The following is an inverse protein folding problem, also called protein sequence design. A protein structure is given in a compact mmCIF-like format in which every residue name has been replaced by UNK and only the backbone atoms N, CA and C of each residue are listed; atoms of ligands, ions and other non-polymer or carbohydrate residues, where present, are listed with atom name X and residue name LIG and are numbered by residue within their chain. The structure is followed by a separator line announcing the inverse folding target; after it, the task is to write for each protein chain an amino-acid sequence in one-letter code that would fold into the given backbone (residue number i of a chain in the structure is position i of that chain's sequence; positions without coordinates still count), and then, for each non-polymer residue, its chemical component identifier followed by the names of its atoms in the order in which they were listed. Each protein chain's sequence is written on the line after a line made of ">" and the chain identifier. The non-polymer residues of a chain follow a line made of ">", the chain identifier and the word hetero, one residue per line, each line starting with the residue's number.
data_IF_335361633126
#
_entry.id   IF_335361633126
#
_cell.length_a   1.000
_cell.length_b   1.000
_cell.length_c   1.000
_cell.angle_alpha   90.00
_cell.angle_beta   90.00
_cell.angle_gamma   90.00
#
_symmetry.space_group_name_H-M   'P 1'
#
loop_
_entity.id
_entity.type
_entity.pdbx_description
1 polymer ?
#
# COMPACT_ATOMS: atom_id res chain seq x y z
N UNK A 1 55.60 -39.27 18.17
CA UNK A 1 54.67 -39.16 19.59
C UNK A 1 54.83 -38.19 20.39
N UNK A 2 54.46 -37.49 20.77
CA UNK A 2 52.86 -36.58 20.03
C UNK A 2 52.43 -35.51 20.32
N UNK A 3 52.16 -34.43 19.51
CA UNK A 3 51.91 -32.89 19.91
C UNK A 3 51.22 -33.04 20.96
N UNK A 4 51.28 -31.95 21.62
CA UNK A 4 50.07 -31.36 22.66
C UNK A 4 49.93 -29.78 21.54
N UNK A 5 48.46 -29.84 21.83
CA UNK A 5 47.99 -28.08 21.20
C UNK A 5 47.48 -27.66 22.28
N UNK A 6 47.96 -26.61 22.88
CA UNK A 6 47.02 -25.43 23.65
C UNK A 6 46.53 -24.53 22.61
N UNK A 7 44.96 -24.46 22.59
CA UNK A 7 44.43 -23.74 21.99
C UNK A 7 44.01 -22.52 23.21
N UNK A 8 44.39 -21.55 22.88
CA UNK A 8 44.19 -20.60 22.92
C UNK A 8 43.19 -20.08 22.22
N UNK A 9 42.01 -20.29 22.61
CA UNK A 9 40.63 -19.41 22.40
C UNK A 9 40.48 -18.06 23.01
N UNK A 10 40.79 -16.83 21.93
CA UNK A 10 40.13 -15.72 22.17
C UNK A 10 38.56 -15.40 21.87
N UNK A 11 37.69 -15.40 22.84
CA UNK A 11 36.27 -15.19 22.64
C UNK A 11 35.89 -13.35 22.06
N UNK A 12 36.02 -13.50 20.33
CA UNK A 12 35.63 -12.57 20.23
C UNK A 12 34.14 -11.87 20.13
N UNK A 13 34.04 -11.46 21.22
CA UNK A 13 32.43 -10.84 21.78
C UNK A 13 31.95 -10.20 20.38
N UNK A 14 31.30 -11.03 19.26
CA UNK A 14 30.50 -10.69 18.01
C UNK A 14 29.68 -9.66 18.42
N UNK A 15 29.98 -8.18 18.94
CA UNK A 15 29.17 -7.02 18.99
C UNK A 15 28.01 -6.81 17.83
N UNK A 16 26.88 -7.08 17.45
CA UNK A 16 26.09 -6.71 16.35
C UNK A 16 26.58 -5.20 16.05
N UNK A 17 26.64 -4.84 15.20
CA UNK A 17 26.98 -3.37 14.65
C UNK A 17 25.55 -2.86 14.22
N UNK A 18 24.47 -2.22 15.05
CA UNK A 18 23.31 -1.96 14.55
C UNK A 18 22.74 -0.63 13.89
N UNK A 19 24.15 -0.47 13.31
CA UNK A 19 24.12 1.24 12.37
C UNK A 19 24.02 1.42 11.01
N UNK A 20 22.82 0.90 10.55
CA UNK A 20 22.70 0.93 8.93
C UNK A 20 20.91 0.89 9.08
N UNK A 21 20.18 1.97 8.48
CA UNK A 21 19.36 2.05 7.51
C UNK A 21 19.12 0.75 6.77
N UNK A 22 18.12 -0.02 7.20
CA UNK A 22 17.25 -1.31 6.11
C UNK A 22 17.34 -0.62 4.67
N UNK A 23 17.85 -1.92 4.15
CA UNK A 23 17.94 -1.55 2.28
C UNK A 23 16.77 -1.07 1.88
N UNK A 24 15.63 -1.57 1.96
CA UNK A 24 14.48 -0.92 2.08
C UNK A 24 13.71 0.76 2.22
N UNK A 25 14.56 1.19 3.75
CA UNK A 25 14.57 2.27 4.26
C UNK A 25 15.37 3.25 3.03
N UNK A 26 17.18 3.50 2.88
CA UNK A 26 17.13 3.39 2.38
C UNK A 26 16.79 3.83 0.63
N UNK A 27 16.29 3.39 0.21
CA UNK A 27 16.04 2.74 -0.82
C UNK A 27 14.87 3.72 -1.43
N UNK A 28 13.63 3.78 -0.29
CA UNK A 28 12.71 4.61 -0.47
C UNK A 28 13.26 5.99 -0.11
N UNK A 29 14.14 6.31 0.91
CA UNK A 29 14.77 8.10 1.19
C UNK A 29 15.79 8.53 -0.40
N UNK A 30 16.07 7.83 -0.85
CA UNK A 30 16.83 7.94 -2.15
C UNK A 30 15.79 8.05 -2.87
N UNK A 31 14.89 7.34 -3.24
CA UNK A 31 14.05 7.75 -4.29
C UNK A 31 13.13 9.05 -4.05
N UNK A 32 13.04 9.02 -2.78
CA UNK A 32 12.09 10.27 -2.45
C UNK A 32 12.84 11.54 -2.44
N UNK A 33 14.23 11.75 -2.46
CA UNK A 33 14.87 12.63 -2.72
C UNK A 33 14.88 13.05 -4.04
N UNK A 34 15.54 12.42 -4.92
CA UNK A 34 15.20 12.13 -6.42
C UNK A 34 13.96 12.98 -7.06
N UNK A 35 12.66 12.14 -6.23
CA UNK A 35 11.52 12.81 -6.63
C UNK A 35 11.18 13.98 -6.30
N UNK A 36 11.29 14.78 -4.88
CA UNK A 36 11.40 16.04 -4.36
C UNK A 36 12.05 16.63 -5.30
N UNK A 37 13.73 16.51 -5.22
CA UNK A 37 14.45 17.52 -6.07
C UNK A 37 14.25 17.76 -7.65
N UNK A 38 13.65 17.02 -8.23
CA UNK A 38 13.35 17.18 -9.55
C UNK A 38 11.70 18.26 -9.47
N UNK A 39 11.63 18.66 -8.47
CA UNK A 39 10.39 19.26 -8.47
C UNK A 39 9.87 21.05 -8.59
N UNK A 40 9.88 21.82 -9.17
CA UNK A 40 9.82 23.20 -9.28
C UNK A 40 9.14 24.10 -7.20
N UNK A 41 9.38 24.77 -6.93
CA UNK A 41 9.36 25.69 -6.21
C UNK A 41 8.09 25.44 -6.03
N UNK A 42 6.94 25.58 -6.70
CA UNK A 42 5.42 25.73 -6.73
C UNK A 42 4.76 24.00 -6.20
N UNK A 43 4.80 23.29 -7.13
CA UNK A 43 4.99 21.62 -6.97
C UNK A 43 5.61 21.51 -5.56
N UNK A 44 6.85 21.28 -4.92
CA UNK A 44 7.31 21.41 -3.32
C UNK A 44 6.02 21.84 -2.53
N UNK A 45 5.38 22.94 -2.71
CA UNK A 45 4.10 23.60 -2.01
C UNK A 45 2.76 22.42 -1.86
N UNK A 46 2.65 21.66 -3.23
CA UNK A 46 1.56 20.73 -3.36
C UNK A 46 1.96 19.40 -2.72
N UNK A 47 2.96 19.03 -2.80
CA UNK A 47 3.98 17.80 -2.78
C UNK A 47 4.23 17.51 -1.05
N UNK A 48 4.69 18.85 0.12
CA UNK A 48 5.36 18.39 0.72
C UNK A 48 4.62 19.19 2.23
N UNK A 49 4.63 18.32 3.14
CA UNK A 49 4.08 18.96 4.38
C UNK A 49 5.05 18.55 5.65
N UNK A 50 4.34 19.00 6.91
CA UNK A 50 5.06 18.53 8.07
C UNK A 50 4.83 17.41 8.40
N UNK A 51 5.41 16.36 9.35
CA UNK A 51 5.22 15.05 9.94
C UNK A 51 4.09 15.32 10.09
N UNK A 52 3.34 15.70 10.88
CA UNK A 52 2.47 16.34 12.07
C UNK A 52 1.42 17.02 11.24
N UNK A 53 1.39 17.21 10.09
CA UNK A 53 -0.06 17.82 9.22
C UNK A 53 -1.03 16.95 9.76
N UNK A 54 -1.97 17.63 9.59
CA UNK A 54 -3.42 17.50 10.09
C UNK A 54 -3.85 15.83 8.14
N UNK A 55 -2.67 16.50 7.39
CA UNK A 55 -3.41 15.83 6.13
C UNK A 55 -2.57 14.68 5.65
N UNK A 56 -1.57 14.07 6.65
CA UNK A 56 -1.24 12.75 6.90
C UNK A 56 -1.94 11.69 7.40
N UNK A 57 -3.11 12.23 7.81
CA UNK A 57 -4.13 11.08 8.64
C UNK A 57 -5.31 10.88 8.30
N UNK A 58 -5.46 12.64 7.18
CA UNK A 58 -6.61 12.26 5.88
C UNK A 58 -6.85 11.40 4.69
N UNK A 59 -7.49 10.38 5.05
CA UNK A 59 -7.74 9.84 4.01
C UNK A 59 -8.85 10.21 3.26
N UNK A 60 -9.31 9.62 2.24
CA UNK A 60 -11.22 8.95 2.02
C UNK A 60 -10.99 8.31 0.49
N UNK A 61 -11.77 7.36 0.48
CA UNK A 61 -11.68 5.90 -0.62
C UNK A 61 -12.15 6.30 -1.82
N UNK A 62 -13.93 7.35 -1.44
CA UNK A 62 -14.64 7.77 -2.35
C UNK A 62 -13.55 9.00 -3.64
N UNK A 63 -13.75 9.35 -4.55
CA UNK A 63 -13.77 10.50 -5.50
C UNK A 63 -13.75 12.22 -4.68
N UNK A 64 -12.85 12.64 -4.90
CA UNK A 64 -12.83 14.07 -4.64
C UNK A 64 -11.54 14.51 -4.96
N UNK A 65 -11.25 15.85 -4.70
CA UNK A 65 -9.96 16.58 -4.77
C UNK A 65 -9.04 16.04 -3.72
N UNK A 66 -8.41 16.28 -4.37
CA UNK A 66 -6.71 15.42 -2.70
C UNK A 66 -5.79 16.68 -3.12
N UNK A 67 -4.90 16.64 -2.02
CA UNK A 67 -3.42 17.00 -1.79
C UNK A 67 -2.85 16.44 -2.46
N UNK A 68 -1.45 16.93 -2.76
CA UNK A 68 -0.47 16.18 -3.53
C UNK A 68 -0.12 16.97 -4.72
N UNK A 69 0.64 16.73 -5.15
CA UNK A 69 0.83 16.64 -6.54
C UNK A 69 0.18 15.67 -7.84
N UNK A 70 -0.88 16.07 -8.46
CA UNK A 70 -0.95 14.86 -9.25
C UNK A 70 -0.48 14.37 -10.65
N UNK A 71 -0.34 13.11 -10.77
CA UNK A 71 0.67 12.82 -12.54
C UNK A 71 0.79 14.21 -13.29
N UNK A 72 -0.82 14.51 -13.56
CA UNK A 72 -1.21 15.62 -14.47
C UNK A 72 -0.35 16.83 -14.59
N UNK A 73 0.03 17.30 -13.39
CA UNK A 73 0.81 18.11 -13.06
C UNK A 73 2.26 18.20 -13.65
N UNK A 74 2.71 16.84 -13.50
CA UNK A 74 4.76 16.31 -13.73
C UNK A 74 4.73 16.29 -14.82
N UNK A 75 6.06 16.91 -15.46
CA UNK A 75 6.66 16.29 -16.15
C UNK A 75 7.20 15.25 -16.63
N UNK A 76 7.69 14.68 -17.59
CA UNK A 76 7.81 12.60 -18.06
C UNK A 76 8.87 12.31 -17.03
N UNK A 77 9.91 13.14 -16.74
CA UNK A 77 11.00 12.69 -15.35
C UNK A 77 10.62 12.92 -14.27
N UNK A 78 9.53 13.76 -13.68
CA UNK A 78 8.87 13.76 -12.52
C UNK A 78 8.29 12.19 -12.57
N UNK A 79 7.20 12.05 -13.41
CA UNK A 79 6.48 11.15 -13.40
C UNK A 79 7.05 9.73 -13.39
N UNK A 80 8.29 9.89 -14.08
CA UNK A 80 9.69 8.44 -13.86
C UNK A 80 9.72 8.56 -12.23
N UNK A 81 10.22 9.58 -11.84
CA UNK A 81 10.60 9.43 -10.29
C UNK A 81 9.65 9.18 -9.33
N UNK A 82 8.35 9.75 -9.39
CA UNK A 82 7.26 9.69 -8.75
C UNK A 82 6.82 7.63 -8.70
N UNK A 83 7.01 7.15 -9.69
CA UNK A 83 6.68 5.83 -10.19
C UNK A 83 8.02 5.20 -9.30
N UNK A 84 9.05 5.61 -8.99
CA UNK A 84 10.46 4.86 -8.32
C UNK A 84 10.14 4.93 -6.99
N UNK A 85 10.01 5.79 -6.74
CA UNK A 85 9.39 6.42 -5.12
C UNK A 85 8.39 4.77 -5.06
N UNK A 86 6.82 5.16 -5.64
CA UNK A 86 6.32 4.20 -5.36
C UNK A 86 6.61 2.76 -5.43
N UNK A 87 7.43 2.27 -6.24
CA UNK A 87 8.08 0.81 -6.63
C UNK A 87 9.40 0.87 -5.10
N UNK A 88 9.62 2.22 -4.84
CA UNK A 88 10.88 1.49 -3.83
C UNK A 88 9.83 1.08 -2.27
N UNK A 89 8.72 1.24 -2.06
CA UNK A 89 8.10 0.58 -0.93
C UNK A 89 6.91 -0.40 -1.25
N UNK A 90 7.21 -0.89 -2.62
CA UNK A 90 6.16 -1.83 -3.05
C UNK A 90 7.43 -3.58 -3.67
N UNK A 91 6.58 -4.47 -3.25
CA UNK A 91 7.13 -5.64 -4.07
C UNK A 91 6.83 -5.39 -5.58
N UNK A 92 7.41 -6.73 -6.51
CA UNK A 92 7.46 -6.21 -7.74
C UNK A 92 5.99 -6.38 -8.28
N UNK A 93 5.20 -7.41 -7.38
CA UNK A 93 4.16 -7.57 -7.76
C UNK A 93 2.59 -6.73 -7.31
N UNK A 94 3.28 -5.99 -6.63
CA UNK A 94 2.47 -4.74 -5.64
C UNK A 94 2.27 -3.83 -7.04
N UNK A 95 3.71 -3.19 -7.20
CA UNK A 95 4.06 -2.27 -7.90
C UNK A 95 3.50 -2.67 -9.16
N UNK A 96 3.30 -3.54 -9.76
CA UNK A 96 2.51 -3.71 -10.94
C UNK A 96 1.43 -3.97 -10.75
N UNK A 97 0.39 -4.40 -10.11
CA UNK A 97 -0.89 -4.18 -9.06
C UNK A 97 -1.03 -2.57 -9.52
N UNK A 98 -0.30 -1.71 -8.89
CA UNK A 98 -0.52 -0.56 -8.44
C UNK A 98 -0.94 0.38 -10.30
N UNK A 99 0.39 -0.13 -11.01
CA UNK A 99 0.07 0.62 -12.60
C UNK A 99 -0.72 -0.07 -12.91
N UNK A 100 -1.56 -1.10 -12.56
CA UNK A 100 -2.56 -1.48 -13.69
C UNK A 100 -3.73 -0.81 -12.64
N UNK A 101 -4.05 -0.76 -11.92
CA UNK A 101 -5.13 0.02 -11.16
C UNK A 101 -5.23 1.19 -11.83
N UNK A 102 -4.07 1.80 -11.64
CA UNK A 102 -3.95 3.41 -12.30
C UNK A 102 -4.51 3.32 -13.25
N UNK A 103 -4.14 2.46 -14.57
CA UNK A 103 -4.63 2.32 -15.99
C UNK A 103 -6.27 2.02 -16.38
N UNK A 104 -6.77 1.04 -15.18
CA UNK A 104 -7.72 0.71 -14.91
C UNK A 104 -8.99 1.70 -15.20
N UNK A 105 -8.78 2.74 -14.64
CA UNK A 105 -9.44 4.29 -14.87
C UNK A 105 -9.88 4.43 -16.08
N UNK A 106 -9.44 3.96 -17.19
CA UNK A 106 -9.56 3.83 -18.50
C UNK A 106 -10.65 3.28 -19.00
N UNK A 107 -10.58 1.83 -18.90
CA UNK A 107 -11.43 0.36 -18.66
C UNK A 107 -13.28 0.74 -17.92
N UNK A 108 -13.01 1.35 -16.94
CA UNK A 108 -14.26 2.38 -16.26
C UNK A 108 -14.58 2.83 -16.63
N UNK A 109 -14.08 4.30 -17.37
CA UNK A 109 -14.50 5.31 -17.77
C UNK A 109 -15.23 4.82 -19.42
N UNK A 110 -14.60 4.18 -19.62
CA UNK A 110 -15.38 3.35 -21.32
C UNK A 110 -16.73 2.63 -20.83
N UNK A 111 -16.50 1.78 -19.87
CA UNK A 111 -18.16 1.17 -19.40
C UNK A 111 -19.16 1.84 -18.58
N UNK A 112 -18.81 3.17 -18.07
CA UNK A 112 -19.85 3.97 -17.13
C UNK A 112 -20.41 4.95 -18.65
N UNK A 113 -19.32 5.41 -19.69
CA UNK A 113 -19.68 6.30 -21.08
C UNK A 113 -20.39 5.75 -21.55
N UNK A 114 -20.17 4.17 -21.84
CA UNK A 114 -21.28 3.42 -22.69
C UNK A 114 -22.51 2.84 -21.81
N UNK A 115 -22.53 2.83 -20.66
CA UNK A 115 -23.81 2.89 -19.54
C UNK A 115 -24.57 4.25 -19.72
N UNK A 116 -24.18 5.21 -20.03
CA UNK A 116 -24.61 6.50 -19.60
C UNK A 116 -24.82 6.82 -18.15
N UNK A 117 -23.75 6.45 -17.63
CA UNK A 117 -23.75 6.36 -15.96
C UNK A 117 -22.95 7.89 -15.97
N UNK A 118 -23.56 9.02 -15.27
CA UNK A 118 -23.11 9.95 -15.24
C UNK A 118 -21.58 10.17 -13.84
N UNK A 119 -20.79 10.18 -14.22
CA UNK A 119 -19.63 10.10 -12.86
C UNK A 119 -18.44 11.23 -13.36
N UNK A 120 -17.42 10.77 -12.13
CA UNK A 120 -16.56 11.98 -12.24
C UNK A 120 -15.53 11.72 -13.39
N UNK A 121 -14.65 12.43 -13.72
CA UNK A 121 -13.41 12.22 -14.85
C UNK A 121 -12.40 11.09 -13.92
N UNK A 122 -12.63 10.30 -15.03
CA UNK A 122 -11.86 8.87 -15.14
C UNK A 122 -10.37 9.16 -15.45
N UNK A 123 -9.34 9.39 -14.58
CA UNK A 123 -7.78 10.04 -15.38
C UNK A 123 -6.88 9.29 -15.11
N UNK A 124 -6.29 8.29 -15.25
CA UNK A 124 -4.81 7.94 -14.69
C UNK A 124 -4.37 9.32 -14.15
N UNK A 125 -3.85 10.00 -14.28
CA UNK A 125 -3.35 11.53 -14.37
C UNK A 125 -3.72 12.33 -12.84
N UNK A 126 -4.91 12.02 -12.72
CA UNK A 126 -5.28 11.86 -11.15
C UNK A 126 -4.88 10.99 -9.97
N UNK A 127 -3.96 11.16 -10.09
CA UNK A 127 -3.25 10.01 -8.72
C UNK A 127 -2.10 10.81 -8.60
N UNK A 128 -1.77 11.28 -7.39
CA UNK A 128 -1.56 12.27 -6.33
C UNK A 128 0.05 11.75 -5.14
N UNK A 129 1.19 12.14 -5.36
CA UNK A 129 1.96 11.97 -4.39
C UNK A 129 2.21 13.05 -3.83
N UNK A 130 2.57 12.30 -2.22
CA UNK A 130 2.42 13.43 -0.74
C UNK A 130 3.85 12.95 0.21
N UNK A 131 4.77 13.95 0.50
CA UNK A 131 5.47 13.69 1.21
C UNK A 131 5.30 14.17 2.61
N UNK A 132 5.62 13.67 3.43
CA UNK A 132 5.83 14.02 5.04
C UNK A 132 6.71 14.45 5.38
N UNK A 133 7.33 14.96 6.40
CA UNK A 133 8.47 15.62 6.90
C UNK A 133 10.02 15.49 5.82
N UNK A 134 10.95 15.31 6.67
CA UNK A 134 12.21 14.85 5.46
C UNK A 134 12.91 13.67 5.84
N UNK A 135 13.36 13.09 4.60
CA UNK A 135 14.07 11.67 4.58
C UNK A 135 15.67 11.71 4.68
N UNK A 136 15.56 12.40 4.62
CA UNK A 136 17.67 12.93 5.23
C UNK A 136 17.41 13.38 6.77
N UNK A 137 16.33 13.81 7.09
CA UNK A 137 16.27 13.67 8.80
C UNK A 137 16.02 12.97 10.05
N UNK A 138 16.07 13.08 10.96
CA UNK A 138 16.30 12.34 12.04
C UNK A 138 14.99 12.04 12.72
N UNK A 139 14.35 12.98 12.17
CA UNK A 139 12.65 12.92 12.61
C UNK A 139 12.06 11.48 11.62
N UNK A 140 10.41 11.55 12.46
CA UNK A 140 9.82 10.73 11.13
C UNK A 140 9.73 11.57 9.88
N UNK A 141 9.33 10.58 9.05
CA UNK A 141 9.02 11.19 7.34
C UNK A 141 7.97 9.80 7.25
N UNK A 142 7.50 10.50 6.01
CA UNK A 142 6.75 8.91 4.91
C UNK A 142 6.64 9.73 3.63
N UNK A 143 5.58 8.64 3.19
CA UNK A 143 4.80 9.52 1.69
C UNK A 143 3.81 8.65 1.71
N UNK A 144 2.83 9.11 0.50
CA UNK A 144 1.46 8.72 0.36
C UNK A 144 1.56 8.93 -1.03
N UNK A 145 0.82 7.52 -1.91
CA UNK A 145 0.42 7.90 -3.10
C UNK A 145 -1.27 7.26 -3.04
N UNK A 146 -1.89 8.17 -3.44
CA UNK A 146 -3.63 8.18 -3.20
C UNK A 146 -4.29 8.62 -4.67
N UNK A 147 -5.20 7.64 -5.29
CA UNK A 147 -6.28 8.03 -6.21
C UNK A 147 -7.59 7.19 -5.48
N UNK A 148 -8.68 7.30 -6.63
CA UNK A 148 -9.48 6.93 -6.63
C UNK A 148 -9.83 4.98 -6.13
N UNK A 149 -8.64 4.47 -6.87
CA UNK A 149 -8.56 2.84 -6.36
C UNK A 149 -7.22 2.49 -5.68
N UNK A 150 -6.40 3.73 -5.35
CA UNK A 150 -5.23 3.18 -4.32
C UNK A 150 -4.95 4.11 -3.02
N UNK A 151 -4.87 3.36 -1.92
CA UNK A 151 -4.13 4.56 -0.93
C UNK A 151 -3.02 3.65 -0.52
N UNK A 152 -1.97 4.42 -0.69
CA UNK A 152 -0.49 3.92 -0.66
C UNK A 152 -0.05 4.56 0.70
N UNK A 153 0.03 4.41 2.23
CA UNK A 153 0.38 5.16 2.80
C UNK A 153 2.46 4.53 3.58
N UNK A 154 3.34 4.87 3.54
CA UNK A 154 4.58 4.56 4.32
C UNK A 154 5.08 5.60 4.76
N UNK A 155 4.93 4.87 6.51
CA UNK A 155 5.44 5.92 7.42
C UNK A 155 7.05 5.25 7.80
N UNK A 156 8.06 6.19 8.27
CA UNK A 156 8.94 5.45 8.38
C UNK A 156 10.17 6.40 9.91
N UNK A 157 10.42 5.56 10.63
CA UNK A 157 11.19 6.26 11.74
C UNK A 157 12.88 5.84 11.79
N UNK A 158 13.37 6.29 11.60
CA UNK A 158 14.93 5.61 11.77
C UNK A 158 15.15 4.76 10.57
N UNK A 159 15.44 3.70 10.67
CA UNK A 159 15.51 2.61 10.13
C UNK A 159 14.30 1.24 9.80
N UNK A 160 13.41 2.41 10.29
CA UNK A 160 12.05 1.04 10.77
C UNK A 160 10.91 1.72 9.53
N UNK A 161 10.24 0.75 8.71
CA UNK A 161 8.82 1.00 8.43
C UNK A 161 7.85 0.90 9.32
N UNK A 162 7.80 2.12 10.50
CA UNK A 162 6.63 2.08 11.48
C UNK A 162 5.32 1.73 10.93
N UNK A 163 4.71 2.03 10.20
CA UNK A 163 3.17 1.74 9.57
C UNK A 163 3.36 2.18 7.89
N UNK A 164 2.28 0.89 7.87
CA UNK A 164 1.83 1.29 5.79
C UNK A 164 0.65 1.11 5.79
N UNK A 165 0.31 1.68 6.69
CA UNK A 165 -1.42 1.96 6.74
C UNK A 165 -1.94 3.37 6.67
N UNK A 166 -2.87 3.73 6.44
CA UNK A 166 -3.80 2.83 5.42
C UNK A 166 -3.37 2.45 4.01
N UNK A 167 -3.38 1.14 3.69
CA UNK A 167 -3.41 0.17 2.54
C UNK A 167 -4.29 -0.42 1.67
N UNK A 168 -4.20 0.14 0.65
CA UNK A 168 -5.47 -0.10 -0.02
C UNK A 168 -5.27 -0.15 -1.46
N UNK A 169 -5.70 -1.25 -2.11
CA UNK A 169 -6.16 -1.64 -4.06
C UNK A 169 -7.76 -1.71 -4.19
N UNK A 170 -7.97 -1.02 -4.96
CA UNK A 170 -9.52 -1.30 -5.10
C UNK A 170 -9.35 -1.63 -6.46
N UNK A 171 -10.48 -2.50 -7.30
CA UNK A 171 -10.08 -2.84 -9.37
C UNK A 171 -11.74 -2.61 -9.33
N UNK A 172 -12.19 -1.94 -10.28
CA UNK A 172 -13.57 -1.77 -10.59
C UNK A 172 -13.39 -1.61 -12.46
N UNK A 173 -13.52 -2.74 -13.01
CA UNK A 173 -14.51 -3.73 -13.06
C UNK A 173 -13.43 -4.76 -11.96
N UNK A 174 -13.95 -5.94 -11.36
CA UNK A 174 -12.81 -6.68 -10.67
C UNK A 174 -12.43 -7.72 -12.11
N UNK A 175 -13.40 -8.35 -12.91
CA UNK A 175 -13.10 -8.70 -14.17
C UNK A 175 -13.59 -8.13 -15.58
N UNK A 176 -12.30 -8.09 -16.62
CA UNK A 176 -12.69 -6.79 -17.48
C UNK A 176 -13.34 -7.63 -18.44
N UNK A 177 -14.32 -7.19 -18.78
CA UNK A 177 -15.74 -7.86 -19.45
C UNK A 177 -15.10 -8.18 -21.18
N UNK A 178 -15.39 -9.26 -21.88
CA UNK A 178 -15.32 -9.23 -22.89
C UNK A 178 -15.91 -7.82 -24.13
N UNK A 179 -14.52 -7.85 -25.25
CA UNK A 179 -14.95 -7.14 -26.09
C UNK A 179 -14.13 -5.63 -25.80
N UNK A 180 -13.51 -5.25 -24.45
CA UNK A 180 -13.03 -4.53 -23.85
C UNK A 180 -11.46 -4.72 -23.80
N UNK A 181 -10.66 -3.71 -24.00
CA UNK A 181 -9.22 -4.20 -23.89
C UNK A 181 -8.33 -4.72 -22.78
N UNK A 182 -7.68 -5.95 -22.38
CA UNK A 182 -7.52 -6.40 -21.28
C UNK A 182 -8.61 -7.42 -20.75
N UNK A 183 -9.72 -7.54 -21.81
CA UNK A 183 -10.71 -8.59 -21.43
C UNK A 183 -10.44 -9.84 -20.58
N UNK A 184 -11.38 -10.45 -19.33
CA UNK A 184 -10.39 -11.32 -18.72
C UNK A 184 -9.42 -10.97 -18.04
N UNK A 185 -9.54 -10.11 -17.77
CA UNK A 185 -7.96 -9.62 -17.14
C UNK A 185 -8.89 -9.26 -15.53
N UNK A 186 -8.13 -10.10 -14.03
CA UNK A 186 -8.64 -9.46 -12.91
C UNK A 186 -6.96 -8.88 -12.05
N UNK A 187 -6.80 -8.18 -11.77
CA UNK A 187 -6.25 -7.59 -11.25
C UNK A 187 -6.05 -7.87 -9.87
N UNK A 188 -6.96 -8.03 -9.08
CA UNK A 188 -6.74 -8.70 -7.59
C UNK A 188 -7.28 -9.85 -7.23
N UNK A 189 -7.59 -10.69 -8.78
CA UNK A 189 -7.94 -11.80 -8.66
C UNK A 189 -7.33 -13.21 -7.73
N UNK A 190 -6.06 -13.02 -7.72
CA UNK A 190 -5.33 -14.39 -6.80
C UNK A 190 -5.15 -13.80 -5.29
N UNK A 191 -5.90 -12.21 -5.32
CA UNK A 191 -5.95 -12.04 -3.39
C UNK A 191 -7.44 -12.45 -2.78
N UNK A 192 -8.20 -12.45 -3.77
CA UNK A 192 -9.72 -12.97 -3.78
C UNK A 192 -9.83 -14.81 -3.65
N UNK A 193 -9.49 -14.91 -4.62
CA UNK A 193 -9.67 -16.61 -5.05
C UNK A 193 -8.86 -17.01 -3.39
N UNK A 194 -7.67 -16.58 -2.80
CA UNK A 194 -7.16 -16.94 -1.53
C UNK A 194 -7.89 -16.64 -0.48
N UNK A 195 -8.49 -15.29 -0.28
CA UNK A 195 -9.78 -15.02 0.59
C UNK A 195 -11.03 -16.21 0.93
N UNK A 196 -11.21 -16.57 -0.68
CA UNK A 196 -12.25 -17.29 -1.01
C UNK A 196 -12.22 -18.85 -0.55
N UNK A 197 -10.71 -18.95 -0.90
CA UNK A 197 -10.24 -20.85 -0.46
C UNK A 197 -10.06 -20.79 1.32
N UNK A 198 -9.37 -19.56 2.01
CA UNK A 198 -9.15 -19.94 3.11
C UNK A 198 -10.50 -19.57 4.00
N UNK A 199 -11.69 -18.85 3.51
CA UNK A 199 -12.74 -19.27 3.77
C UNK A 199 -13.67 -20.35 3.80
N UNK A 200 -13.37 -21.25 2.62
CA UNK A 200 -13.31 -22.41 2.66
C UNK A 200 -12.85 -23.55 2.82
N UNK A 201 -11.78 -23.40 4.04
CA UNK A 201 -11.30 -24.03 4.66
C UNK A 201 -11.98 -24.18 5.92
N UNK A 202 -12.19 -23.19 6.48
CA UNK A 202 -12.97 -23.21 7.52
C UNK A 202 -14.14 -24.17 8.07
N UNK A 203 -13.81 -24.81 9.38
CA UNK A 203 -14.79 -26.36 9.77
C UNK A 203 -16.29 -25.13 10.15
N UNK A 204 -17.18 -26.19 10.92
CA UNK A 204 -18.61 -25.63 11.16
C UNK A 204 -18.43 -24.64 12.44
N UNK A 205 -17.40 -24.96 13.60
CA UNK A 205 -17.03 -24.31 14.68
C UNK A 205 -16.43 -22.60 13.88
N UNK A 206 -15.48 -22.88 13.12
CA UNK A 206 -14.74 -21.77 12.79
C UNK A 206 -15.92 -20.85 12.01
N UNK A 207 -16.50 -21.20 11.34
CA UNK A 207 -17.47 -20.67 10.30
C UNK A 207 -18.25 -19.48 11.45
N UNK A 208 -18.72 -20.37 12.35
CA UNK A 208 -19.78 -19.76 13.30
C UNK A 208 -19.26 -18.65 13.39
N UNK A 209 -18.44 -18.59 14.01
CA UNK A 209 -17.52 -17.54 14.10
C UNK A 209 -16.93 -16.24 13.11
N UNK A 210 -16.40 -17.11 12.41
CA UNK A 210 -15.93 -16.03 10.96
C UNK A 210 -17.28 -15.26 10.27
N UNK A 211 -18.30 -15.45 10.34
CA UNK A 211 -19.83 -14.91 9.75
C UNK A 211 -20.35 -14.36 10.55
N UNK A 212 -19.89 -12.63 10.85
CA UNK A 212 -20.60 -11.85 11.64
C UNK A 212 -21.87 -11.67 11.32
N UNK A 213 -22.30 -11.19 10.02
CA UNK A 213 -23.60 -10.89 9.67
C UNK A 213 -23.70 -12.09 8.33
N UNK A 214 -25.50 -11.62 8.58
CA UNK A 214 -26.03 -12.53 7.31
C UNK A 214 -25.72 -12.10 6.11
N UNK A 215 -25.79 -10.82 5.93
CA UNK A 215 -25.83 -9.51 5.24
C UNK A 215 -24.58 -8.93 4.85
N UNK A 216 -23.77 -8.99 3.73
CA UNK A 216 -22.57 -7.98 3.60
C UNK A 216 -22.86 -6.57 4.20
N UNK A 217 -22.11 -5.80 4.85
CA UNK A 217 -22.25 -4.43 4.94
C UNK A 217 -22.32 -4.10 3.78
N UNK A 218 -23.37 -2.73 3.51
CA UNK A 218 -23.39 -2.13 2.23
C UNK A 218 -21.90 -1.42 2.27
N UNK A 219 -21.07 -1.03 3.13
CA UNK A 219 -20.01 -0.42 3.30
C UNK A 219 -18.71 -0.60 4.12
N UNK A 220 -17.54 -0.19 4.22
CA UNK A 220 -16.77 -0.63 5.20
C UNK A 220 -17.46 0.20 6.67
N UNK A 221 -17.39 -1.13 7.72
CA UNK A 221 -17.47 -0.29 8.94
C UNK A 221 -17.06 0.61 9.39
N UNK A 222 -15.99 0.65 9.35
CA UNK A 222 -14.86 1.79 9.57
C UNK A 222 -15.12 3.17 8.86
N UNK A 223 -15.76 3.10 7.85
CA UNK A 223 -15.17 4.49 6.65
C UNK A 223 -13.85 4.65 6.54
N UNK A 224 -14.03 6.05 6.42
CA UNK A 224 -12.87 6.77 6.65
C UNK A 224 -11.93 7.13 8.00
N UNK A 225 -12.40 6.34 8.56
CA UNK A 225 -11.97 6.72 9.97
C UNK A 225 -10.30 6.68 10.21
N UNK A 226 -9.26 8.01 10.83
CA UNK A 226 -7.86 7.49 10.68
C UNK A 226 -7.40 6.94 12.01
N UNK A 227 -8.51 6.09 12.65
CA UNK A 227 -8.76 5.85 14.05
C UNK A 227 -9.67 4.55 14.10
N UNK A 228 -10.08 3.76 13.84
CA UNK A 228 -10.74 2.50 13.77
C UNK A 228 -11.41 2.11 15.13
N UNK A 229 -13.11 2.45 14.94
CA UNK A 229 -13.44 2.36 16.32
C UNK A 229 -14.43 1.29 16.47
N UNK A 230 -13.93 0.07 16.78
CA UNK A 230 -15.43 -1.33 16.42
C UNK A 230 -15.62 -1.19 18.03
N UNK A 231 -16.78 -1.04 18.34
CA UNK A 231 -17.58 -1.49 19.73
C UNK A 231 -17.41 -2.88 20.32
N UNK A 232 -16.91 -3.78 20.15
CA UNK A 232 -17.00 -4.99 19.85
C UNK A 232 -16.14 -6.28 18.83
N UNK A 233 -14.83 -6.78 19.32
CA UNK A 233 -14.09 -7.52 18.25
C UNK A 233 -14.81 -8.68 17.83
N UNK A 234 -15.53 -9.05 16.72
CA UNK A 234 -15.85 -10.32 16.38
C UNK A 234 -15.28 -10.54 15.41
N UNK A 235 -15.67 -12.18 15.09
CA UNK A 235 -14.69 -13.23 13.92
C UNK A 235 -14.25 -13.87 14.15
N UNK A 236 -13.57 -14.80 13.49
CA UNK A 236 -12.50 -15.89 14.05
C UNK A 236 -10.87 -15.34 13.54
N UNK A 237 -10.66 -15.40 15.24
CA UNK A 237 -8.90 -14.96 15.42
C UNK A 237 -8.28 -15.66 14.74
N UNK A 238 -7.01 -15.43 13.89
CA UNK A 238 -5.90 -16.05 13.59
C UNK A 238 -5.40 -17.50 14.58
N UNK A 239 -5.25 -17.19 15.68
CA UNK A 239 -4.91 -17.73 16.81
C UNK A 239 -5.74 -19.25 16.72
N UNK A 240 -6.87 -19.25 16.27
CA UNK A 240 -7.70 -20.34 16.30
C UNK A 240 -7.69 -20.99 15.08
N UNK A 241 -6.95 -20.52 14.26
CA UNK A 241 -6.82 -21.07 12.86
C UNK A 241 -5.86 -22.35 12.93
N UNK A 242 -6.30 -23.41 12.10
CA UNK A 242 -4.83 -24.40 11.89
C UNK A 242 -3.71 -23.90 11.16
N UNK A 243 -2.61 -24.39 11.02
CA UNK A 243 -1.42 -24.56 10.29
C UNK A 243 -1.62 -23.85 8.85
N UNK A 244 -2.56 -24.64 7.87
CA UNK A 244 -2.58 -24.89 6.97
C UNK A 244 -3.34 -23.10 6.31
N UNK A 245 -4.38 -22.87 7.29
CA UNK A 245 -4.75 -21.67 7.78
C UNK A 245 -4.50 -20.45 7.65
N UNK A 246 -3.42 -20.79 8.52
CA UNK A 246 -2.52 -19.55 9.46
C UNK A 246 -1.54 -19.11 7.89
N UNK A 247 -1.13 -19.97 7.77
CA UNK A 247 -0.08 -19.95 6.32
C UNK A 247 -0.77 -18.94 5.32
N UNK A 248 -2.23 -19.29 4.81
CA UNK A 248 -3.25 -18.86 3.94
C UNK A 248 -3.09 -17.35 4.14
N UNK A 249 -3.27 -17.06 5.65
CA UNK A 249 -4.05 -15.83 6.16
C UNK A 249 -2.69 -14.90 6.03
N UNK A 250 -1.15 -15.36 5.89
CA UNK A 250 -0.42 -14.90 6.17
C UNK A 250 0.63 -14.75 4.94
N UNK A 251 0.19 -14.82 3.99
CA UNK A 251 0.42 -15.42 2.37
C UNK A 251 0.25 -13.97 1.53
#
# INVERSE_FOLDING_TARGET
>A
MTTHDHNGHEHDHNGQDHSGRSLAVKEMASACVKFVDSLSADQKTKTIYHFNDGERVFWYYPPMNRHGLPLRDMDENQRTLAYALMASGLSETANTRAHQIIQHELILGSMEKTAGIKSFVRDPDLYYWTVFGDPLGSDPWGWRIEGHHISIHMHIYGDDVISTTPFFFGSNPAVVPDGLPNAGRSILGSREALALELANTLDSSQRSKAVIAEDAPFDILSYNASKVIIPKEQGLSGGQMNGTQKEMLTS
#
